data_IF_963319178364
#
_entry.id   IF_963319178364
#
_cell.length_a   1.000
_cell.length_b   1.000
_cell.length_c   1.000
_cell.angle_alpha   90.00
_cell.angle_beta   90.00
_cell.angle_gamma   90.00
#
_symmetry.space_group_name_H-M   'P 1'
#
loop_
_entity.id
_entity.type
_entity.pdbx_description
1 polymer ?
#
# COMPACT_ATOMS: atom_id res chain seq x y z
N UNK A 1 -33.02 -18.70 4.34
CA UNK A 1 -31.93 -18.14 4.52
C UNK A 1 -31.07 -18.63 4.20
N UNK A 2 -30.45 -17.88 2.74
CA UNK A 2 -29.46 -18.23 2.07
C UNK A 2 -27.94 -17.17 2.70
N UNK A 3 -27.51 -18.41 3.46
CA UNK A 3 -25.73 -17.69 3.92
C UNK A 3 -25.58 -17.07 2.71
N UNK A 4 -25.25 -15.89 1.91
CA UNK A 4 -24.23 -15.09 1.50
C UNK A 4 -22.70 -15.33 2.19
N UNK A 5 -21.86 -16.85 1.36
CA UNK A 5 -20.49 -17.45 2.56
C UNK A 5 -19.89 -15.64 1.50
N UNK A 6 -19.72 -15.01 2.04
CA UNK A 6 -18.61 -14.37 1.85
C UNK A 6 -17.07 -15.05 1.43
N UNK A 7 -16.46 -14.50 0.54
CA UNK A 7 -15.35 -15.08 -0.31
C UNK A 7 -14.07 -14.76 0.93
N UNK A 8 -13.56 -15.61 1.89
CA UNK A 8 -12.32 -14.99 2.94
C UNK A 8 -11.59 -14.47 1.96
N UNK A 9 -10.93 -13.60 2.92
CA UNK A 9 -9.69 -12.48 2.52
C UNK A 9 -8.51 -13.73 1.99
N UNK A 10 -7.76 -13.68 1.19
CA UNK A 10 -6.47 -14.62 1.02
C UNK A 10 -5.16 -13.86 0.89
N UNK A 11 -4.65 -14.56 1.48
CA UNK A 11 -3.22 -14.24 2.12
C UNK A 11 -2.08 -14.64 1.21
N UNK A 12 -1.36 -14.29 0.47
CA UNK A 12 0.05 -15.43 0.31
C UNK A 12 1.13 -15.09 1.50
N UNK A 13 1.52 -16.13 1.80
CA UNK A 13 2.88 -15.75 3.04
C UNK A 13 4.33 -16.43 1.85
N UNK A 14 5.39 -15.57 2.31
CA UNK A 14 6.33 -15.71 1.12
C UNK A 14 7.91 -15.27 2.41
N UNK A 15 8.54 -16.80 2.90
CA UNK A 15 9.00 -16.56 3.89
C UNK A 15 10.15 -17.97 4.43
N UNK A 16 11.23 -17.95 4.52
CA UNK A 16 11.88 -19.33 3.89
C UNK A 16 11.63 -19.63 5.61
N UNK A 17 12.00 -19.25 6.71
CA UNK A 17 11.46 -20.02 8.28
C UNK A 17 10.31 -20.28 7.85
N UNK A 18 10.35 -22.03 8.10
CA UNK A 18 9.22 -22.63 8.23
C UNK A 18 8.64 -22.98 9.65
N UNK A 19 8.69 -22.34 10.87
CA UNK A 19 8.67 -22.09 11.92
C UNK A 19 7.53 -20.93 11.58
N UNK A 20 8.17 -20.02 11.65
CA UNK A 20 7.34 -18.59 11.30
C UNK A 20 5.93 -18.84 10.54
N UNK A 21 6.21 -19.62 8.76
CA UNK A 21 5.39 -19.72 8.39
C UNK A 21 4.26 -20.77 8.74
N UNK A 22 4.88 -21.50 9.42
CA UNK A 22 3.66 -22.49 10.41
C UNK A 22 3.19 -21.76 11.43
N UNK A 23 3.42 -20.70 12.30
CA UNK A 23 3.37 -19.66 12.88
C UNK A 23 1.85 -19.21 12.40
N UNK A 24 2.40 -18.33 11.03
CA UNK A 24 1.45 -17.75 10.58
C UNK A 24 0.56 -17.97 9.31
N UNK A 25 0.41 -19.52 8.92
CA UNK A 25 -0.29 -19.84 8.51
C UNK A 25 -1.94 -20.48 9.61
N UNK A 26 -1.36 -20.60 11.06
CA UNK A 26 -2.47 -20.87 11.82
C UNK A 26 -2.88 -20.09 12.58
N UNK A 27 -2.32 -18.88 12.73
CA UNK A 27 -2.40 -17.67 13.24
C UNK A 27 -3.78 -17.15 12.56
N UNK A 28 -3.06 -16.76 11.28
CA UNK A 28 -3.97 -15.81 10.46
C UNK A 28 -5.13 -16.66 10.13
N UNK A 29 -5.15 -18.16 9.53
CA UNK A 29 -6.63 -18.47 9.47
C UNK A 29 -7.20 -18.71 10.54
N UNK A 30 -6.89 -18.66 12.08
CA UNK A 30 -7.90 -18.81 13.27
C UNK A 30 -8.61 -16.97 13.18
N UNK A 31 -7.40 -15.94 12.45
CA UNK A 31 -8.47 -14.90 12.23
C UNK A 31 -9.17 -15.18 10.84
N UNK A 32 -9.56 -16.04 10.58
CA UNK A 32 -10.70 -15.89 9.19
C UNK A 32 -10.02 -16.02 8.15
N UNK A 33 -8.86 -15.64 7.68
CA UNK A 33 -8.71 -15.55 6.51
C UNK A 33 -8.36 -17.09 5.87
N UNK A 34 -8.10 -17.13 4.24
CA UNK A 34 -7.74 -17.76 3.89
C UNK A 34 -6.15 -17.88 3.11
N UNK A 35 -4.93 -18.55 4.02
CA UNK A 35 -4.02 -18.47 3.51
C UNK A 35 -3.07 -19.28 2.87
N UNK A 36 -2.23 -19.16 2.21
CA UNK A 36 -1.33 -19.82 1.51
C UNK A 36 0.54 -19.49 2.19
N UNK A 37 0.81 -20.41 2.07
CA UNK A 37 2.04 -20.26 2.71
C UNK A 37 3.74 -20.77 1.12
N UNK A 38 4.49 -20.21 1.49
CA UNK A 38 5.50 -20.96 0.14
C UNK A 38 7.15 -20.17 0.65
N UNK A 39 8.16 -21.13 0.18
CA UNK A 39 9.65 -20.97 0.88
C UNK A 39 10.10 -19.88 0.14
N UNK A 40 9.68 -19.54 -0.99
CA UNK A 40 10.76 -18.87 -2.08
C UNK A 40 10.02 -18.54 -3.21
N UNK A 41 10.48 -17.53 -4.04
CA UNK A 41 10.65 -17.17 -5.28
C UNK A 41 9.60 -18.09 -6.42
N UNK A 42 10.48 -19.45 -6.11
CA UNK A 42 9.07 -20.23 -7.38
C UNK A 42 7.87 -20.71 -7.52
N UNK A 43 8.04 -20.70 -5.60
CA UNK A 43 6.71 -21.50 -5.56
C UNK A 43 5.44 -20.44 -5.31
N UNK A 44 6.17 -19.37 -4.84
CA UNK A 44 5.14 -17.93 -4.89
C UNK A 44 4.97 -17.35 -6.64
N UNK A 45 5.83 -17.30 -7.58
CA UNK A 45 5.50 -17.62 -8.97
C UNK A 45 4.18 -18.29 -9.43
N UNK A 46 4.61 -19.92 -9.25
CA UNK A 46 3.60 -20.85 -9.27
C UNK A 46 2.07 -20.67 -9.38
N UNK A 47 2.38 -19.84 -7.34
CA UNK A 47 0.58 -19.69 -7.18
C UNK A 47 0.28 -18.73 -7.84
N UNK A 48 0.77 -17.36 -7.65
CA UNK A 48 0.67 -16.19 -8.38
C UNK A 48 -0.40 -16.55 -9.87
N UNK A 49 0.83 -17.17 -10.50
CA UNK A 49 0.15 -17.86 -11.89
C UNK A 49 -1.30 -18.66 -12.32
N UNK A 50 -1.62 -19.08 -10.80
CA UNK A 50 -2.92 -19.45 -11.03
C UNK A 50 -3.89 -19.39 -10.39
N UNK A 51 -3.62 -18.42 -9.26
CA UNK A 51 -4.36 -18.05 -8.37
C UNK A 51 -4.43 -16.62 -8.06
N UNK A 52 -5.03 -15.81 -7.48
CA UNK A 52 -5.29 -14.26 -7.21
C UNK A 52 -5.58 -14.23 -5.17
N UNK A 53 -4.45 -13.18 -5.07
CA UNK A 53 -4.39 -13.17 -3.94
C UNK A 53 -5.08 -11.69 -3.63
N UNK A 54 -5.15 -11.30 -2.26
CA UNK A 54 -5.71 -10.41 -1.91
C UNK A 54 -4.65 -9.13 -0.97
N UNK A 55 -3.89 -9.68 -0.52
CA UNK A 55 -2.45 -9.74 0.11
C UNK A 55 -1.62 -10.29 -0.03
N UNK A 56 -0.13 -9.81 -0.37
CA UNK A 56 1.28 -10.49 0.03
C UNK A 56 2.03 -10.40 1.33
N UNK A 57 2.56 -11.16 2.42
CA UNK A 57 3.70 -10.91 3.12
C UNK A 57 4.67 -11.18 2.77
N UNK A 58 5.37 -10.85 2.66
CA UNK A 58 6.75 -11.04 1.87
C UNK A 58 8.22 -10.97 3.00
N UNK A 59 8.97 -11.95 2.83
CA UNK A 59 10.24 -11.48 3.57
C UNK A 59 11.40 -10.98 2.86
N UNK A 60 11.93 -10.12 3.48
CA UNK A 60 12.85 -9.20 2.76
C UNK A 60 14.21 -10.10 2.37
N UNK A 61 14.65 -11.56 3.30
CA UNK A 61 15.86 -12.13 3.33
C UNK A 61 15.21 -13.53 2.46
N UNK A 62 14.81 -13.31 1.18
CA UNK A 62 14.99 -14.80 0.99
C UNK A 62 16.25 -15.30 0.16
N UNK A 63 16.15 -17.08 -0.04
CA UNK A 63 17.43 -17.69 -0.90
C UNK A 63 16.74 -17.83 -2.46
N UNK A 64 17.84 -17.13 -3.23
CA UNK A 64 17.66 -16.73 -4.75
C UNK A 64 17.45 -15.42 -4.88
N UNK A 65 15.98 -15.24 -4.83
CA UNK A 65 15.32 -13.67 -5.39
C UNK A 65 15.02 -13.13 -3.93
N UNK A 66 15.39 -12.07 -3.52
CA UNK A 66 15.52 -11.12 -2.68
C UNK A 66 13.85 -11.15 -2.22
N UNK A 67 13.35 -10.30 -1.51
CA UNK A 67 11.92 -9.81 -1.53
C UNK A 67 11.60 -8.28 -2.34
N UNK A 68 12.74 -7.47 -2.05
CA UNK A 68 13.08 -6.08 -2.75
C UNK A 68 13.07 -6.41 -4.46
N UNK A 69 13.56 -7.41 -4.72
CA UNK A 69 13.77 -7.33 -6.10
C UNK A 69 11.89 -8.21 -6.80
N UNK A 70 11.83 -9.26 -5.56
CA UNK A 70 10.52 -9.74 -5.96
C UNK A 70 9.31 -8.44 -6.25
N UNK A 71 9.64 -7.61 -5.25
CA UNK A 71 8.72 -6.39 -5.14
C UNK A 71 8.72 -5.57 -6.22
N UNK A 72 9.86 -5.34 -6.74
CA UNK A 72 10.23 -4.57 -7.97
C UNK A 72 9.54 -4.81 -9.62
N UNK A 73 10.08 -6.39 -9.30
CA UNK A 73 9.51 -7.34 -10.63
C UNK A 73 8.01 -6.99 -10.04
N UNK A 74 7.32 -7.47 -9.66
CA UNK A 74 5.61 -7.44 -9.73
C UNK A 74 5.35 -5.97 -9.45
N UNK A 75 5.54 -4.78 -9.11
CA UNK A 75 4.84 -3.67 -9.40
C UNK A 75 5.71 -3.42 -11.03
N UNK A 76 6.98 -3.56 -11.30
CA UNK A 76 7.13 -3.08 -12.80
C UNK A 76 6.20 -4.28 -13.95
N UNK A 77 5.34 -5.60 -13.36
CA UNK A 77 4.77 -6.26 -14.13
C UNK A 77 2.79 -5.49 -14.29
N UNK A 78 3.16 -4.71 -13.28
CA UNK A 78 1.47 -3.89 -13.21
C UNK A 78 1.30 -4.57 -11.87
N UNK A 79 1.61 -5.66 -11.06
CA UNK A 79 0.90 -5.99 -10.00
C UNK A 79 0.87 -5.13 -8.74
N UNK A 80 -0.66 -4.73 -8.62
CA UNK A 80 -1.01 -3.44 -7.34
C UNK A 80 -1.41 -4.09 -6.38
N UNK A 81 -1.70 -5.82 -5.99
CA UNK A 81 -2.04 -6.80 -4.42
C UNK A 81 -0.72 -6.20 -3.08
N UNK A 82 -1.49 -5.74 -2.80
CA UNK A 82 -0.85 -5.24 -1.40
C UNK A 82 0.72 -5.95 -0.66
N UNK A 83 1.01 -5.35 -0.54
CA UNK A 83 2.56 -6.34 0.40
C UNK A 83 3.07 -5.72 1.42
N UNK A 84 3.17 -5.95 2.69
CA UNK A 84 3.81 -6.15 3.63
C UNK A 84 5.00 -7.04 3.40
N UNK A 85 6.20 -5.95 3.70
CA UNK A 85 7.27 -6.85 4.11
C UNK A 85 7.97 -6.96 5.39
N UNK A 86 8.13 -8.00 5.51
CA UNK A 86 9.06 -8.08 7.04
C UNK A 86 10.64 -8.46 7.01
N UNK A 87 11.07 -7.71 8.19
CA UNK A 87 12.33 -7.31 7.65
C UNK A 87 12.99 -7.56 8.88
N UNK A 88 14.53 -7.46 9.26
CA UNK A 88 15.63 -7.72 9.99
C UNK A 88 15.76 -6.42 10.47
N UNK A 89 15.38 -6.54 12.42
CA UNK A 89 15.72 -5.28 12.92
C UNK A 89 16.79 -4.82 12.96
N UNK A 90 16.73 -3.30 12.76
CA UNK A 90 17.80 -2.22 12.58
C UNK A 90 17.69 -2.01 10.73
N UNK A 91 17.48 -2.14 9.97
CA UNK A 91 17.84 -2.23 8.66
C UNK A 91 17.16 -0.96 8.20
N UNK A 92 17.32 0.49 8.70
CA UNK A 92 16.40 1.83 8.52
C UNK A 92 16.50 2.15 6.81
N UNK A 93 17.92 1.53 6.36
CA UNK A 93 17.84 1.57 4.97
C UNK A 93 17.25 0.55 3.63
N UNK A 94 17.48 -0.52 4.16
CA UNK A 94 15.81 -1.85 3.44
C UNK A 94 14.65 -1.38 3.38
N UNK A 95 14.33 -0.51 5.13
CA UNK A 95 12.70 0.06 5.24
C UNK A 95 12.53 0.85 3.92
N UNK A 96 13.40 1.80 3.57
CA UNK A 96 13.07 3.32 2.86
C UNK A 96 13.41 2.79 1.43
N UNK A 97 14.34 1.99 0.90
CA UNK A 97 14.76 0.79 -0.49
C UNK A 97 13.37 0.30 -0.84
N UNK A 98 12.93 -0.43 0.23
CA UNK A 98 11.48 -1.35 -0.22
C UNK A 98 10.58 -0.70 -0.32
N UNK A 99 10.27 0.68 0.86
CA UNK A 99 8.45 1.61 0.25
C UNK A 99 8.83 2.41 -0.55
N UNK A 100 10.33 2.80 -1.34
CA UNK A 100 10.76 3.51 -2.58
C UNK A 100 10.29 2.15 -4.25
N UNK A 101 10.29 1.02 -3.70
CA UNK A 101 10.39 0.14 -4.54
C UNK A 101 8.59 -0.47 -4.55
N UNK A 102 7.83 -0.01 -3.71
CA UNK A 102 6.17 -0.22 -3.52
C UNK A 102 5.81 -1.06 -2.44
N UNK A 103 6.37 -1.05 -1.82
CA UNK A 103 6.00 -2.53 -0.50
C UNK A 103 4.94 -1.32 -0.18
N UNK A 104 3.32 -1.48 0.85
CA UNK A 104 2.68 -0.90 1.36
C UNK A 104 2.69 -0.95 2.71
N UNK A 105 3.59 -1.59 3.35
CA UNK A 105 3.94 -1.14 4.93
C UNK A 105 5.05 -2.24 5.11
N UNK A 106 5.87 -2.26 5.91
CA UNK A 106 6.72 -2.64 6.81
C UNK A 106 6.82 -3.40 8.37
N UNK A 107 6.95 -4.71 8.62
CA UNK A 107 7.16 -4.85 9.75
C UNK A 107 8.22 -6.02 10.40
N UNK A 108 9.31 -5.53 11.07
CA UNK A 108 10.14 -5.63 11.83
C UNK A 108 10.26 -7.10 12.92
N UNK A 109 10.90 -7.87 11.98
CA UNK A 109 11.56 -9.51 12.71
C UNK A 109 12.29 -8.85 14.65
N UNK A 110 11.40 -9.32 15.53
CA UNK A 110 10.20 -9.75 15.63
C UNK A 110 9.06 -9.16 16.11
N UNK A 111 8.10 -9.65 15.81
CA UNK A 111 6.88 -9.04 15.53
C UNK A 111 5.76 -9.59 16.47
N UNK A 112 4.84 -9.20 17.11
CA UNK A 112 3.78 -9.60 17.57
C UNK A 112 2.79 -10.07 16.33
N UNK A 113 2.21 -10.95 16.54
CA UNK A 113 1.34 -11.83 15.06
C UNK A 113 -0.24 -10.87 15.40
N UNK A 114 -0.61 -10.17 16.50
CA UNK A 114 -1.13 -9.29 16.30
C UNK A 114 -1.05 -7.98 16.02
N UNK A 115 0.01 -7.47 15.89
CA UNK A 115 0.58 -6.40 15.06
C UNK A 115 0.44 -6.62 13.09
N UNK A 116 0.59 -7.54 12.81
CA UNK A 116 0.55 -8.35 11.56
C UNK A 116 -0.98 -7.56 11.23
N UNK A 117 -2.01 -8.38 11.88
CA UNK A 117 -3.22 -8.44 11.61
C UNK A 117 -3.84 -7.08 12.24
N UNK A 118 -2.99 -6.07 12.72
CA UNK A 118 -4.04 -4.50 12.51
C UNK A 118 -3.53 -4.18 11.36
N UNK A 119 -2.09 -4.26 10.90
CA UNK A 119 -1.79 -3.79 9.70
C UNK A 119 -2.44 -4.12 8.20
N UNK A 120 -2.82 -5.62 8.42
CA UNK A 120 -3.58 -6.50 7.45
C UNK A 120 -4.74 -5.98 7.57
N UNK A 121 -5.32 -5.66 8.29
CA UNK A 121 -7.16 -5.42 8.32
C UNK A 121 -7.06 -3.62 8.07
N UNK A 122 -5.71 -2.62 8.40
CA UNK A 122 -5.24 -1.08 7.79
C UNK A 122 -5.60 -1.10 6.55
N UNK A 123 -4.81 -2.02 6.04
CA UNK A 123 -4.57 -2.39 4.19
C UNK A 123 -5.75 -2.95 3.43
N UNK A 124 -6.60 -3.61 4.36
CA UNK A 124 -7.84 -4.27 3.21
C UNK A 124 -8.66 -3.31 3.55
N UNK A 125 -9.07 -2.90 4.39
CA UNK A 125 -9.94 -1.63 4.82
C UNK A 125 -9.86 -0.24 3.60
N UNK A 126 -8.76 -0.34 3.17
CA UNK A 126 -8.56 0.92 2.19
C UNK A 126 -8.91 0.42 0.95
N UNK A 127 -9.40 -0.91 0.37
CA UNK A 127 -9.95 -2.02 -0.42
C UNK A 127 -10.95 -1.58 -0.38
N UNK A 128 -12.21 -0.69 -0.66
CA UNK A 128 -13.59 -0.71 -0.76
C UNK A 128 -14.27 -2.31 -1.44
N UNK A 129 -15.11 -3.34 -0.59
CA UNK A 129 -15.71 -4.10 -1.79
C UNK A 129 -15.92 -3.54 -2.92
N UNK A 130 -16.06 -4.66 -4.01
CA UNK A 130 -16.23 -4.35 -5.49
C UNK A 130 -18.01 -3.93 -5.06
N UNK A 131 -18.53 -2.61 -5.76
CA UNK A 131 -20.07 -2.44 -5.56
C UNK A 131 -20.19 -3.40 -6.23
N UNK A 132 -21.54 -3.94 -5.88
CA UNK A 132 -22.35 -5.08 -5.96
C UNK A 132 -22.51 -4.22 -7.45
N UNK A 133 -23.08 -5.39 -8.35
CA UNK A 133 -23.75 -4.98 -9.60
C UNK A 133 -25.36 -3.81 -9.51
N UNK A 134 -25.37 -2.60 -10.02
CA UNK A 134 -27.02 -2.36 -9.73
C UNK A 134 -27.03 -1.40 -8.57
N UNK A 135 -25.97 -1.13 -7.64
CA UNK A 135 -26.11 -0.40 -6.21
C UNK A 135 -26.21 1.00 -6.75
N UNK A 136 -27.40 1.67 -6.28
CA UNK A 136 -27.58 3.42 -6.92
C UNK A 136 -26.42 3.76 -6.07
N UNK A 137 -25.94 4.79 -6.72
CA UNK A 137 -24.54 5.38 -6.62
C UNK A 137 -24.29 5.74 -5.30
N UNK A 138 -23.35 5.52 -4.74
CA UNK A 138 -22.79 6.49 -3.84
C UNK A 138 -22.25 7.55 -4.82
N UNK A 139 -22.51 8.93 -4.45
CA UNK A 139 -21.78 10.29 -5.69
C UNK A 139 -19.99 9.67 -5.94
N UNK A 140 -20.37 9.67 -7.37
CA UNK A 140 -18.69 9.46 -7.58
C UNK A 140 -17.77 10.38 -7.24
N UNK A 141 -17.53 10.49 -6.00
CA UNK A 141 -16.48 11.80 -5.74
C UNK A 141 -15.20 11.43 -7.01
N UNK A 142 -15.16 12.36 -7.75
CA UNK A 142 -14.10 12.66 -8.50
C UNK A 142 -13.69 14.32 -8.04
N UNK A 143 -12.27 13.93 -8.14
CA UNK A 143 -11.57 15.15 -8.19
C UNK A 143 -10.55 15.34 -8.81
N UNK A 144 -10.71 16.31 -9.87
CA UNK A 144 -9.64 16.68 -10.81
C UNK A 144 -8.52 17.65 -10.34
N UNK A 145 -7.39 17.70 -10.67
CA UNK A 145 -5.89 18.89 -10.76
C UNK A 145 -5.48 18.49 -11.94
N UNK A 146 -5.02 19.73 -12.36
CA UNK A 146 -4.15 19.86 -13.60
C UNK A 146 -4.55 18.37 -14.53
N UNK A 147 -3.74 17.35 -15.03
CA UNK A 147 -4.34 16.66 -16.31
C UNK A 147 -4.79 15.43 -15.10
N UNK A 148 -5.09 15.00 -14.23
CA UNK A 148 -5.48 14.12 -13.31
C UNK A 148 -7.08 14.06 -12.94
N UNK A 149 -7.55 13.25 -12.96
CA UNK A 149 -8.42 12.83 -12.58
C UNK A 149 -8.85 11.10 -11.42
N UNK A 150 -9.01 11.70 -10.14
CA UNK A 150 -8.99 10.93 -9.28
C UNK A 150 -10.26 10.56 -8.72
N UNK A 151 -10.95 9.31 -9.21
CA UNK A 151 -11.99 8.49 -8.71
C UNK A 151 -11.68 8.17 -7.12
N UNK A 152 -12.36 8.57 -6.08
CA UNK A 152 -12.15 8.19 -4.77
C UNK A 152 -13.05 6.59 -4.56
N UNK A 153 -14.09 6.88 -5.28
CA UNK A 153 -15.32 5.94 -5.52
C UNK A 153 -14.50 3.86 -5.92
N UNK A 154 -14.09 4.28 -7.30
CA UNK A 154 -13.10 3.33 -7.98
C UNK A 154 -11.86 2.96 -7.69
N UNK A 155 -11.06 3.88 -6.76
CA UNK A 155 -9.47 3.90 -6.84
C UNK A 155 -8.93 4.44 -7.73
N UNK A 156 -9.31 4.81 -8.60
CA UNK A 156 -8.50 5.04 -10.03
C UNK A 156 -8.41 6.51 -10.12
N UNK A 157 -6.73 6.59 -10.59
CA UNK A 157 -6.17 7.69 -11.31
C UNK A 157 -5.98 7.56 -12.49
N UNK A 158 -6.63 8.95 -13.32
CA UNK A 158 -6.19 8.60 -15.08
C UNK A 158 -5.89 9.86 -14.74
N UNK A 159 -4.58 10.02 -16.15
CA UNK A 159 -3.94 11.46 -16.25
C UNK A 159 -4.42 11.41 -18.42
N UNK A 160 -5.05 12.21 -18.27
CA UNK A 160 -5.58 12.81 -20.00
C UNK A 160 -6.33 10.99 -20.64
N UNK A 161 -7.47 11.15 -19.62
CA UNK A 161 -7.75 9.41 -19.85
C UNK A 161 -7.54 8.21 -19.78
N UNK A 162 -6.20 7.97 -19.93
CA UNK A 162 -4.74 7.22 -19.36
C UNK A 162 -4.65 6.89 -18.01
N UNK A 163 -5.04 5.19 -17.63
CA UNK A 163 -4.82 4.93 -16.30
C UNK A 163 -3.53 4.87 -15.63
N UNK A 164 -3.11 5.62 -14.29
CA UNK A 164 -2.61 5.58 -13.50
C UNK A 164 -2.20 5.03 -12.94
N UNK A 165 -1.45 3.88 -12.96
CA UNK A 165 -1.42 2.85 -11.53
C UNK A 165 -0.74 3.29 -10.16
N UNK A 166 -2.13 2.98 -8.74
CA UNK A 166 -1.70 3.73 -8.20
C UNK A 166 -1.86 2.59 -7.20
N UNK A 167 -0.57 2.10 -5.70
CA UNK A 167 -0.24 1.07 -4.91
C UNK A 167 -1.95 1.61 -3.99
N UNK A 168 -1.85 0.23 -3.14
CA UNK A 168 -3.40 0.88 -1.57
C UNK A 168 -2.75 2.50 -0.91
N UNK A 169 -1.18 2.23 -0.61
CA UNK A 169 -0.78 3.34 0.17
C UNK A 169 -1.00 4.36 -0.31
N UNK A 170 -0.33 4.41 -1.80
CA UNK A 170 -0.38 5.78 -2.62
C UNK A 170 -1.67 6.14 -2.90
N UNK A 171 -2.40 5.23 -2.98
CA UNK A 171 -4.26 6.29 -3.02
C UNK A 171 -4.51 6.97 -1.61
N UNK A 172 -4.40 5.93 -0.69
CA UNK A 172 -4.74 6.42 0.52
C UNK A 172 -3.88 7.72 0.68
N UNK A 173 -2.76 8.05 0.63
CA UNK A 173 -1.89 8.91 0.78
C UNK A 173 -2.62 10.12 -0.04
N UNK A 174 -2.46 9.92 -1.37
CA UNK A 174 -3.34 11.00 -2.51
C UNK A 174 -4.83 10.93 -2.24
N UNK A 175 -5.61 9.79 -1.92
CA UNK A 175 -6.73 10.72 -0.78
C UNK A 175 -6.89 11.69 0.11
N UNK A 176 -6.34 11.74 0.70
CA UNK A 176 -5.97 12.20 2.13
C UNK A 176 -5.59 13.41 1.82
N UNK A 177 -4.77 13.53 0.97
CA UNK A 177 -4.02 15.23 0.68
C UNK A 177 -5.22 15.82 -0.36
N UNK A 178 -5.83 15.27 -1.25
CA UNK A 178 -6.94 15.70 -2.56
C UNK A 178 -8.12 16.17 -1.04
N UNK A 179 -8.60 15.60 -0.38
CA UNK A 179 -9.67 16.08 0.99
C UNK A 179 -9.07 17.20 1.86
N UNK A 180 -8.07 17.39 1.78
CA UNK A 180 -7.42 18.44 2.71
C UNK A 180 -6.65 19.48 1.83
N UNK A 181 -7.03 20.17 0.43
CA UNK A 181 -6.60 21.15 -0.49
C UNK A 181 -6.44 22.33 0.46
N UNK A 182 -4.97 22.59 0.02
CA UNK A 182 -4.52 24.01 0.35
C UNK A 182 -4.11 24.08 2.00
N UNK A 183 -4.40 23.29 2.57
CA UNK A 183 -3.97 22.79 4.23
C UNK A 183 -2.87 22.16 4.39
N UNK A 184 -2.00 22.59 5.24
CA UNK A 184 -0.78 21.77 5.69
C UNK A 184 -0.84 20.78 6.52
N UNK A 185 -0.43 19.68 5.99
CA UNK A 185 -0.95 18.51 6.77
C UNK A 185 0.41 18.14 7.12
N UNK A 186 0.49 17.34 8.78
CA UNK A 186 1.81 17.38 9.40
C UNK A 186 2.11 15.33 8.59
N UNK A 187 3.06 14.84 9.32
CA UNK A 187 3.73 13.88 8.72
C UNK A 187 3.20 13.30 9.61
N UNK A 188 2.77 12.96 11.26
CA UNK A 188 1.97 12.96 11.65
C UNK A 188 0.95 12.33 11.20
N UNK A 189 -0.23 13.44 11.38
CA UNK A 189 -1.37 13.53 10.53
C UNK A 189 -1.82 13.06 9.30
N UNK A 190 -0.88 12.80 8.41
CA UNK A 190 -0.61 11.96 7.28
C UNK A 190 -0.70 10.94 7.60
N UNK A 191 0.38 10.40 8.16
CA UNK A 191 0.36 8.36 8.70
C UNK A 191 -0.97 8.42 9.28
N UNK A 192 -1.57 9.29 10.56
CA UNK A 192 -2.66 8.77 11.06
C UNK A 192 -4.03 8.48 10.26
N UNK A 193 -4.43 9.53 9.26
CA UNK A 193 -5.22 9.49 8.51
C UNK A 193 -4.88 8.11 7.01
N UNK A 194 -4.05 8.39 6.07
CA UNK A 194 -3.67 7.74 5.34
C UNK A 194 -3.82 5.95 5.84
N UNK A 195 -3.10 5.74 6.90
CA UNK A 195 -2.64 4.65 7.54
C UNK A 195 -3.18 3.95 8.55
N UNK A 196 -3.64 4.89 9.42
CA UNK A 196 -4.55 4.58 10.75
C UNK A 196 -4.08 4.03 11.97
N UNK A 197 -2.76 4.24 12.01
CA UNK A 197 -1.63 4.72 12.75
C UNK A 197 -0.80 5.61 13.59
N UNK A 198 0.11 5.72 14.84
CA UNK A 198 0.59 6.75 15.04
C UNK A 198 1.84 6.44 13.88
N UNK A 199 2.81 7.43 14.24
CA UNK A 199 4.03 7.95 13.46
C UNK A 199 4.74 7.56 14.48
N UNK A 200 5.71 6.64 14.26
CA UNK A 200 7.03 6.56 14.61
C UNK A 200 8.22 7.71 14.55
N UNK A 201 9.09 7.77 15.42
CA UNK A 201 10.14 8.76 15.85
C UNK A 201 11.38 8.63 14.52
N UNK A 202 11.15 7.62 13.70
CA UNK A 202 12.37 7.62 12.57
C UNK A 202 11.05 6.89 11.20
N UNK A 203 9.85 6.92 11.34
CA UNK A 203 9.04 6.32 10.33
C UNK A 203 9.18 7.60 9.46
N UNK A 204 10.12 7.13 8.26
CA UNK A 204 10.50 8.02 6.73
C UNK A 204 9.33 7.32 5.54
N UNK A 205 8.22 6.62 5.97
CA UNK A 205 7.42 6.13 4.95
C UNK A 205 6.73 6.59 4.27
N UNK A 206 6.05 8.36 5.01
CA UNK A 206 5.30 9.29 4.02
C UNK A 206 6.05 10.15 3.23
N UNK A 207 7.28 10.53 3.60
CA UNK A 207 8.32 11.21 2.98
C UNK A 207 8.49 10.65 1.41
N UNK A 208 8.55 8.63 1.53
CA UNK A 208 9.18 7.95 0.74
C UNK A 208 7.78 7.80 -0.39
N UNK A 209 6.80 7.74 0.22
CA UNK A 209 5.22 7.62 -0.54
C UNK A 209 4.96 9.07 -1.54
N UNK A 210 5.40 9.88 -0.71
CA UNK A 210 5.72 11.37 -1.49
C UNK A 210 6.16 11.55 -2.67
N UNK A 211 7.46 11.19 -2.06
CA UNK A 211 8.39 10.79 -3.23
C UNK A 211 7.62 10.09 -4.66
N UNK A 212 7.34 9.13 -4.04
CA UNK A 212 7.20 8.36 -5.47
C UNK A 212 5.61 8.94 -5.92
N UNK A 213 4.66 9.23 -5.25
CA UNK A 213 3.25 10.07 -5.70
C UNK A 213 3.84 11.10 -6.55
N UNK A 214 4.85 11.93 -6.18
CA UNK A 214 5.70 12.89 -7.00
C UNK A 214 5.96 12.33 -8.54
N UNK A 215 6.72 11.30 -8.52
CA UNK A 215 6.79 10.87 -10.21
C UNK A 215 5.94 10.08 -10.54
N UNK A 216 4.42 9.97 -10.38
CA UNK A 216 3.45 10.01 -10.54
C UNK A 216 2.70 10.93 -11.37
N UNK A 217 2.77 11.99 -10.27
CA UNK A 217 1.74 13.27 -10.69
C UNK A 217 2.36 14.45 -11.14
N UNK A 218 3.30 14.56 -10.72
CA UNK A 218 4.34 15.93 -10.90
C UNK A 218 5.15 16.02 -12.24
N UNK A 219 4.61 17.33 -13.15
CA UNK A 219 5.36 17.07 -14.51
C UNK A 219 7.26 17.38 -14.36
N UNK A 220 7.90 17.69 -13.00
CA UNK A 220 9.16 17.33 -12.62
C UNK A 220 8.78 16.93 -11.06
N UNK A 221 9.25 15.96 -10.42
CA UNK A 221 9.15 15.69 -8.86
C UNK A 221 10.71 16.36 -7.82
N UNK A 222 11.47 16.87 -8.68
CA UNK A 222 12.26 17.95 -8.28
C UNK A 222 11.70 19.48 -7.65
N UNK A 223 10.59 19.86 -8.86
CA UNK A 223 9.95 21.28 -8.52
C UNK A 223 8.74 20.90 -8.86
N UNK A 224 7.97 20.29 -7.39
CA UNK A 224 6.29 19.87 -7.02
C UNK A 224 5.71 20.89 -7.11
N UNK A 225 4.70 21.07 -8.03
CA UNK A 225 3.89 21.56 -8.17
C UNK A 225 2.41 21.04 -7.27
N UNK A 226 2.38 20.33 -7.29
CA UNK A 226 0.50 19.74 -6.52
C UNK A 226 0.74 19.50 -5.14
N UNK A 227 2.03 18.54 -4.78
CA UNK A 227 2.47 18.56 -3.25
C UNK A 227 3.29 18.91 -2.83
N UNK A 228 3.67 20.36 -2.36
CA UNK A 228 4.73 20.89 -1.72
C UNK A 228 5.20 20.31 -0.66
N UNK A 229 6.18 20.53 -0.15
CA UNK A 229 6.75 20.21 1.37
C UNK A 229 6.73 22.01 2.00
N UNK A 230 6.46 21.47 3.19
CA UNK A 230 6.39 22.66 4.27
C UNK A 230 7.70 22.27 5.33
N UNK A 231 8.57 23.16 5.03
CA UNK A 231 9.78 22.23 6.21
C UNK A 231 9.40 22.28 7.45
N UNK A 232 10.35 21.31 7.75
CA UNK A 232 10.26 21.33 9.30
C UNK A 232 8.70 20.79 9.73
N UNK A 233 7.80 20.45 9.18
CA UNK A 233 6.42 20.73 9.44
C UNK A 233 5.76 18.95 8.61
N UNK A 234 5.14 18.86 7.12
CA UNK A 234 5.02 18.11 6.33
C UNK A 234 4.97 18.13 5.08
N UNK A 235 3.25 18.44 4.68
CA UNK A 235 3.05 18.55 3.21
C UNK A 235 2.04 18.97 3.00
N UNK A 236 1.75 20.14 1.98
CA UNK A 236 -0.08 20.46 1.81
C UNK A 236 0.01 20.05 0.15
N UNK A 237 -1.50 20.27 -0.06
CA UNK A 237 -1.71 19.48 -1.38
C UNK A 237 -2.17 20.73 -2.43
N UNK A 238 -1.72 21.30 -3.29
CA UNK A 238 -2.03 22.67 -4.59
C UNK A 238 -2.59 22.02 -5.49
N UNK A 239 -4.29 22.06 -5.65
CA UNK A 239 -4.83 21.85 -7.43
C UNK A 239 -4.33 22.21 -8.09
N UNK A 240 -4.48 23.77 -7.87
CA UNK A 240 -3.98 24.19 -9.47
C UNK A 240 -2.73 24.61 -9.48
N UNK A 241 -1.56 23.45 -8.73
CA UNK A 241 -0.34 23.89 -9.31
C UNK A 241 -0.12 25.53 -9.11
N UNK A 242 0.28 26.20 -8.88
CA UNK A 242 0.01 27.61 -8.01
C UNK A 242 0.50 27.83 -6.53
N UNK A 243 1.83 27.78 -6.15
CA UNK A 243 1.97 28.51 -4.95
C UNK A 243 1.37 29.76 -5.13
N UNK A 244 0.33 30.00 -4.00
CA UNK A 244 0.38 31.55 -3.41
C UNK A 244 1.46 32.11 -2.89
#
# INVERSE_FOLDING_TARGET
MTQTTQAKTRILVVDDDARLRDLLNRYLNEQGYAVRVVSDAVEMNRLLARERYDLMILDLMLPGEDGLSICRRLRGSGEMMPIIMLTAKGDDVDRIVGLEIGADDYLPKPFNPRELVARIQAILRRQPPAPPPGAPGTAVQIVEFGEFRLNLGTRTLTKAGAEAALTTGEFALLKVLVEHPRTPLSRDKLMEMARGREFGAFDRSIDVQVSRLRKIIEPDAAKPAFIQTVWGFGYVFIPDGKAQ
#
